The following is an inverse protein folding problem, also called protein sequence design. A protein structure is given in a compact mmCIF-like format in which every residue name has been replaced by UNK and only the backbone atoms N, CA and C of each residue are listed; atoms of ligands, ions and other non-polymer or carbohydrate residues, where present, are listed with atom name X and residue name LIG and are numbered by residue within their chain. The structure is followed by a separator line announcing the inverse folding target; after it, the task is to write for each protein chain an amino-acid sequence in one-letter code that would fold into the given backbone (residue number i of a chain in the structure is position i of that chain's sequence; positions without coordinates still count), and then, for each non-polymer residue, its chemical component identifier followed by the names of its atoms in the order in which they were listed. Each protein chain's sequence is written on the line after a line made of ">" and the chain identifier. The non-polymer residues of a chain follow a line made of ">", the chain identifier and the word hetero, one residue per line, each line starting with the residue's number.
data_IF_734100454529
#
_entry.id   IF_734100454529
#
_cell.length_a   1.000
_cell.length_b   1.000
_cell.length_c   1.000
_cell.angle_alpha   90.00
_cell.angle_beta   90.00
_cell.angle_gamma   90.00
#
_symmetry.space_group_name_H-M   'P 1'
#
loop_
_entity.id
_entity.type
_entity.pdbx_description
1 polymer ?
#
# COMPACT_ATOMS: atom_id res chain seq x y z
N UNK A 1 19.08 14.71 4.25
CA UNK A 1 17.72 14.30 4.17
C UNK A 1 16.91 15.02 4.20
N UNK A 2 16.06 15.41 3.16
CA UNK A 2 14.94 16.05 2.94
C UNK A 2 14.30 15.13 3.49
N UNK A 3 13.13 15.87 4.22
CA UNK A 3 11.80 15.61 4.68
C UNK A 3 11.16 15.07 3.21
N UNK A 4 10.78 13.60 3.28
CA UNK A 4 9.95 13.73 2.40
C UNK A 4 8.58 14.36 3.20
N UNK A 5 8.09 15.42 3.37
CA UNK A 5 6.69 15.80 3.90
C UNK A 5 5.56 15.46 3.32
N UNK A 6 4.41 14.11 3.94
CA UNK A 6 3.52 13.78 3.17
C UNK A 6 2.27 14.53 3.35
N UNK A 7 1.23 14.14 2.96
CA UNK A 7 0.31 14.81 2.61
C UNK A 7 -0.87 13.92 2.94
N UNK A 8 -2.09 13.92 3.60
CA UNK A 8 -3.14 13.25 4.09
C UNK A 8 -4.61 13.88 2.90
N UNK A 9 -5.04 13.25 2.16
CA UNK A 9 -5.94 14.12 1.57
C UNK A 9 -7.17 13.08 2.29
N UNK A 10 -8.13 13.84 2.89
CA UNK A 10 -9.32 12.63 3.48
C UNK A 10 -10.36 13.40 3.09
N UNK A 11 -11.61 12.22 3.42
CA UNK A 11 -12.59 12.34 2.25
C UNK A 11 -13.97 13.49 3.20
N UNK A 12 -14.46 14.07 2.65
CA UNK A 12 -15.76 15.28 3.38
C UNK A 12 -16.71 14.08 4.22
N UNK A 13 -17.20 13.76 5.16
CA UNK A 13 -17.91 13.18 6.11
C UNK A 13 -19.04 13.21 4.65
N UNK A 14 -19.92 12.01 4.76
CA UNK A 14 -20.99 12.27 4.26
C UNK A 14 -21.26 12.14 2.41
N UNK A 15 -19.62 12.01 1.89
CA UNK A 15 -19.46 12.11 0.51
C UNK A 15 -18.95 11.09 -0.25
N UNK A 16 -19.15 11.08 -1.08
CA UNK A 16 -19.05 9.75 -2.26
C UNK A 16 -17.09 9.09 -1.72
N UNK A 17 -16.46 10.14 -2.14
CA UNK A 17 -14.95 10.02 -1.71
C UNK A 17 -14.52 9.00 -0.63
N UNK A 18 -15.45 9.74 0.27
CA UNK A 18 -15.26 9.26 1.91
C UNK A 18 -15.90 7.79 1.78
N UNK A 19 -16.82 7.39 1.20
CA UNK A 19 -17.58 5.97 1.07
C UNK A 19 -16.12 5.63 0.37
N UNK A 20 -16.10 5.63 -0.79
CA UNK A 20 -14.87 5.27 -1.56
C UNK A 20 -13.13 4.97 -0.77
N UNK A 21 -12.83 5.76 0.35
CA UNK A 21 -11.69 6.14 1.30
C UNK A 21 -11.96 4.87 2.09
N UNK A 22 -13.38 4.91 2.88
CA UNK A 22 -13.42 4.16 4.55
C UNK A 22 -13.62 2.35 3.26
N UNK A 23 -14.07 2.21 2.55
CA UNK A 23 -13.90 0.69 1.85
C UNK A 23 -12.74 0.43 1.70
N UNK A 24 -11.50 1.66 0.91
CA UNK A 24 -10.13 1.19 1.00
C UNK A 24 -9.42 0.73 2.21
N UNK A 25 -9.91 1.41 3.22
CA UNK A 25 -9.05 1.20 4.82
C UNK A 25 -9.63 -0.29 5.42
N UNK A 26 -11.48 -0.20 4.89
CA UNK A 26 -11.55 -1.59 5.79
C UNK A 26 -11.09 -2.74 5.41
N UNK A 27 -11.27 -2.98 3.64
CA UNK A 27 -10.78 -3.79 3.01
C UNK A 27 -9.09 -4.20 3.54
N UNK A 28 -8.34 -2.83 3.38
CA UNK A 28 -6.88 -3.05 3.77
C UNK A 28 -7.11 -3.61 5.46
N UNK A 29 -7.87 -3.69 6.61
CA UNK A 29 -7.77 -3.66 7.57
C UNK A 29 -7.98 -5.49 7.96
N UNK A 30 -9.15 -5.77 7.18
CA UNK A 30 -9.08 -7.49 6.79
C UNK A 30 -8.07 -8.07 6.30
N UNK A 31 -7.43 -7.52 5.34
CA UNK A 31 -6.36 -8.50 4.22
C UNK A 31 -5.36 -8.42 5.47
N UNK A 32 -4.75 -7.32 6.30
CA UNK A 32 -3.98 -7.75 6.86
C UNK A 32 -3.70 -8.82 8.26
N UNK A 33 -5.08 -9.11 8.65
CA UNK A 33 -5.78 -10.43 9.06
C UNK A 33 -5.35 -11.56 8.87
N UNK A 34 -5.63 -11.83 7.46
CA UNK A 34 -5.61 -12.97 6.42
C UNK A 34 -4.20 -12.93 6.39
N UNK A 35 -3.47 -11.89 6.11
CA UNK A 35 -1.79 -11.85 5.21
C UNK A 35 -1.06 -12.42 6.53
N UNK A 36 -1.20 -12.03 8.03
CA UNK A 36 -0.52 -12.24 8.79
C UNK A 36 -0.45 -13.56 9.39
N UNK A 37 -1.80 -14.38 8.66
CA UNK A 37 -2.15 -16.07 8.65
C UNK A 37 -1.10 -16.81 7.66
N UNK A 38 -1.53 -16.04 6.58
CA UNK A 38 -1.12 -16.65 5.14
C UNK A 38 0.89 -16.51 5.39
N UNK A 39 1.02 -15.79 5.84
CA UNK A 39 2.93 -15.59 6.40
C UNK A 39 3.30 -16.45 7.11
N UNK A 40 2.78 -16.15 8.58
CA UNK A 40 2.50 -17.59 9.12
C UNK A 40 2.69 -18.96 8.78
N UNK A 41 2.03 -19.36 7.84
CA UNK A 41 1.81 -20.39 7.45
C UNK A 41 2.88 -21.16 6.45
N UNK A 42 3.15 -20.24 5.66
CA UNK A 42 4.72 -19.82 4.52
C UNK A 42 5.99 -20.12 5.74
N UNK A 43 6.24 -19.12 7.02
CA UNK A 43 7.54 -19.01 7.21
C UNK A 43 7.54 -19.63 8.79
N UNK A 44 6.22 -20.25 9.05
CA UNK A 44 6.30 -21.32 10.60
C UNK A 44 6.48 -19.80 11.48
N UNK A 45 6.44 -19.28 11.50
CA UNK A 45 6.86 -17.80 12.74
C UNK A 45 5.90 -16.55 12.01
N UNK A 46 5.33 -15.86 13.21
CA UNK A 46 4.46 -14.81 13.37
C UNK A 46 5.12 -13.31 12.86
N UNK A 47 5.17 -13.21 11.98
CA UNK A 47 5.67 -11.73 11.30
C UNK A 47 5.27 -10.24 12.66
N UNK A 48 6.20 -9.83 12.77
CA UNK A 48 5.97 -8.55 14.00
C UNK A 48 5.68 -7.34 12.99
N UNK A 49 6.15 -7.07 11.84
CA UNK A 49 5.55 -6.20 10.69
C UNK A 49 5.92 -7.03 9.27
N UNK A 50 4.62 -6.02 8.69
CA UNK A 50 4.79 -6.50 6.94
C UNK A 50 4.77 -4.77 6.60
N UNK A 51 5.51 -4.51 5.69
CA UNK A 51 5.51 -2.97 5.34
C UNK A 51 4.81 -3.09 4.11
N UNK A 52 3.38 -3.53 3.81
CA UNK A 52 2.65 -4.05 2.91
C UNK A 52 2.14 -3.28 2.44
N UNK A 53 2.66 -2.35 2.11
CA UNK A 53 1.91 -1.62 0.74
C UNK A 53 3.04 -1.62 -0.53
N UNK A 54 3.06 -1.62 -1.53
CA UNK A 54 4.26 -2.27 -2.99
C UNK A 54 4.41 -0.30 -2.99
N UNK A 55 5.54 0.43 -2.97
CA UNK A 55 5.83 1.29 -2.83
C UNK A 55 6.77 0.94 -4.15
N UNK A 56 6.98 -0.02 -4.50
CA UNK A 56 8.16 0.00 -5.37
C UNK A 56 7.70 0.25 -7.03
N UNK A 57 7.99 1.28 -7.69
CA UNK A 57 7.93 1.47 -8.71
C UNK A 57 7.82 0.56 -9.69
N UNK A 58 8.36 -0.93 -9.64
CA UNK A 58 8.92 -1.62 -10.59
C UNK A 58 7.03 -2.52 -11.27
N UNK A 59 6.38 -3.02 -10.07
CA UNK A 59 5.64 -3.49 -10.33
C UNK A 59 4.44 -2.90 -10.43
N UNK A 60 4.04 -1.86 -9.85
CA UNK A 60 2.90 -0.23 -10.28
C UNK A 60 3.15 -0.49 -12.05
N UNK A 61 3.96 -0.39 -12.72
CA UNK A 61 4.06 -0.35 -13.68
C UNK A 61 3.18 -1.54 -14.89
N UNK A 62 3.24 -2.56 -14.59
CA UNK A 62 3.08 -4.11 -15.31
C UNK A 62 1.58 -4.15 -14.40
N UNK A 63 0.80 -3.75 -13.47
CA UNK A 63 -0.80 -3.93 -13.50
C UNK A 63 -1.05 -3.12 -12.53
N UNK A 64 -1.24 -1.66 -13.15
CA UNK A 64 -2.61 -0.76 -13.02
C UNK A 64 -2.62 0.27 -11.63
N UNK A 65 -2.01 0.93 -11.84
CA UNK A 65 -2.61 2.51 -10.22
C UNK A 65 -3.16 1.66 -8.95
N UNK A 66 -2.77 0.63 -8.51
CA UNK A 66 -3.15 0.34 -7.00
C UNK A 66 -2.30 0.02 -6.40
N UNK A 67 -2.96 0.08 -5.33
CA UNK A 67 -2.15 0.20 -3.88
C UNK A 67 -2.00 -1.30 -3.14
N UNK A 68 -0.90 -1.82 -4.01
CA UNK A 68 -0.92 -3.87 -3.61
C UNK A 68 -0.76 -3.98 -2.51
N UNK A 69 -1.10 -5.19 -2.20
CA UNK A 69 -0.24 -6.15 -0.50
C UNK A 69 1.40 -6.36 -1.35
N UNK A 70 2.31 -5.70 -0.99
CA UNK A 70 3.70 -6.68 -0.91
C UNK A 70 4.22 -7.85 -0.19
N UNK A 71 4.20 -8.34 -1.23
CA UNK A 71 4.75 -10.21 -0.13
C UNK A 71 6.36 -9.87 0.37
N UNK A 72 6.83 -8.56 -0.29
CA UNK A 72 8.39 -8.61 -0.16
C UNK A 72 8.31 -7.72 1.51
N UNK A 73 8.76 -7.57 1.85
CA UNK A 73 9.23 -6.05 2.92
C UNK A 73 8.49 -7.27 4.57
N UNK A 74 8.87 -8.68 4.76
CA UNK A 74 8.48 -9.38 6.32
C UNK A 74 9.49 -9.08 7.22
N UNK A 75 8.85 -8.34 8.57
CA UNK A 75 9.90 -8.54 9.47
C UNK A 75 9.44 -9.49 10.37
N UNK A 76 10.33 -10.84 10.81
CA UNK A 76 9.97 -11.31 11.93
C UNK A 76 11.13 -10.71 12.90
N UNK A 77 10.59 -11.55 14.65
CA UNK A 77 11.27 -11.16 15.94
C UNK A 77 12.68 -11.49 15.58
N UNK A 78 13.19 -10.92 16.24
CA UNK A 78 14.90 -11.68 16.59
C UNK A 78 15.14 -12.91 16.65
N UNK A 79 16.11 -13.72 16.48
CA UNK A 79 16.76 -14.72 16.49
C UNK A 79 15.84 -15.90 16.18
N UNK A 80 14.97 -15.83 15.24
CA UNK A 80 13.74 -16.70 14.43
C UNK A 80 14.77 -17.10 13.56
N UNK A 81 14.16 -18.31 13.04
CA UNK A 81 14.85 -19.53 11.87
C UNK A 81 13.43 -18.93 10.47
N UNK A 82 12.90 -18.08 9.69
CA UNK A 82 11.97 -18.29 9.23
C UNK A 82 11.71 -19.32 7.89
N UNK A 83 11.01 -20.32 7.75
CA UNK A 83 11.43 -21.32 6.30
C UNK A 83 10.48 -20.64 5.18
N UNK A 84 10.78 -21.29 4.52
CA UNK A 84 10.68 -20.40 2.97
C UNK A 84 10.85 -18.94 2.40
N UNK A 85 11.91 -18.23 3.62
CA UNK A 85 12.00 -16.84 2.73
C UNK A 85 13.49 -16.97 2.84
N UNK A 86 13.50 -15.48 2.68
CA UNK A 86 15.21 -15.11 2.14
C UNK A 86 15.56 -14.11 2.49
N UNK A 87 16.42 -13.32 3.29
CA UNK A 87 16.38 -12.17 4.22
C UNK A 87 17.11 -11.01 3.14
N UNK A 88 17.16 -9.79 3.40
CA UNK A 88 17.34 -8.90 2.67
C UNK A 88 17.98 -7.99 3.48
N UNK A 89 18.63 -6.85 3.18
CA UNK A 89 19.09 -5.53 3.82
C UNK A 89 18.66 -4.40 3.03
N UNK A 90 17.67 -3.46 3.85
CA UNK A 90 17.47 -1.74 3.42
C UNK A 90 17.89 -1.22 4.88
N UNK A 91 18.49 0.12 4.47
CA UNK A 91 19.26 0.81 5.30
C UNK A 91 19.21 0.48 6.91
N UNK A 92 19.69 -0.82 7.24
CA UNK A 92 20.22 -1.39 8.02
C UNK A 92 18.89 -2.07 8.81
N UNK A 93 17.64 -2.26 8.61
CA UNK A 93 17.16 -3.49 8.73
C UNK A 93 16.98 -4.51 8.11
N UNK A 94 16.58 -5.92 8.66
CA UNK A 94 16.38 -7.39 7.88
C UNK A 94 15.37 -7.18 7.83
N UNK A 95 14.85 -7.12 6.11
CA UNK A 95 13.63 -7.64 5.90
C UNK A 95 13.74 -9.41 5.33
N UNK A 96 12.36 -10.04 5.21
CA UNK A 96 12.44 -10.93 4.25
C UNK A 96 11.43 -10.65 2.66
N UNK A 97 11.81 -11.61 2.06
CA UNK A 97 10.95 -12.26 0.70
C UNK A 97 10.63 -13.58 0.47
N UNK A 98 9.69 -14.01 0.11
CA UNK A 98 9.45 -15.55 0.15
C UNK A 98 10.80 -15.49 -1.10
N UNK A 99 11.11 -17.13 -0.73
CA UNK A 99 12.45 -17.86 -2.06
C UNK A 99 11.92 -18.01 -3.38
N UNK A 100 12.15 -17.41 -4.03
CA UNK A 100 11.60 -17.37 -5.55
C UNK A 100 12.01 -18.89 -6.14
N UNK A 101 13.21 -19.36 -5.52
CA UNK A 101 13.46 -20.71 -5.99
C UNK A 101 12.74 -22.00 -5.33
N UNK A 102 12.03 -21.80 -4.44
CA UNK A 102 11.14 -22.48 -3.36
C UNK A 102 9.33 -22.53 -4.12
N UNK A 103 9.51 -24.11 -4.40
CA UNK A 103 7.90 -24.63 -4.50
C UNK A 103 7.25 -24.12 -3.90
N UNK A 104 7.35 -24.08 -2.41
CA UNK A 104 6.33 -23.78 -1.81
C UNK A 104 5.81 -22.30 -1.29
N UNK A 105 7.21 -21.56 -1.59
CA UNK A 105 7.08 -20.10 -1.82
C UNK A 105 6.73 -20.00 -3.06
N UNK A 106 7.09 -20.78 -4.07
CA UNK A 106 5.91 -20.25 -5.27
C UNK A 106 4.57 -20.20 -5.43
N UNK A 107 4.17 -21.00 -4.97
CA UNK A 107 2.62 -21.16 -4.68
C UNK A 107 2.04 -20.13 -3.90
N UNK A 108 2.71 -19.64 -3.07
CA UNK A 108 2.13 -18.71 -1.85
C UNK A 108 2.59 -17.42 -2.29
N UNK A 109 3.38 -16.61 -3.51
CA UNK A 109 3.43 -15.81 -3.95
C UNK A 109 2.10 -15.93 -5.27
N UNK A 110 1.68 -17.17 -5.67
CA UNK A 110 0.58 -17.21 -6.83
C UNK A 110 -0.67 -17.04 -6.07
N UNK A 111 -0.90 -17.34 -5.33
CA UNK A 111 -1.96 -17.27 -4.15
C UNK A 111 -2.22 -16.07 -3.48
N UNK A 112 -0.97 -15.53 -3.32
CA UNK A 112 -1.18 -14.17 -2.80
C UNK A 112 -1.38 -13.07 -3.54
N UNK A 113 -0.84 -13.44 -4.85
CA UNK A 113 -1.56 -12.32 -6.09
C UNK A 113 -3.31 -12.26 -6.27
N UNK A 114 -3.49 -13.37 -6.15
CA UNK A 114 -4.86 -14.01 -6.39
C UNK A 114 -5.79 -13.46 -5.97
N UNK A 115 -5.25 -13.31 -4.32
CA UNK A 115 -6.13 -12.81 -2.94
C UNK A 115 -6.09 -11.59 -3.07
N UNK A 116 -5.00 -10.43 -2.97
CA UNK A 116 -4.81 -9.65 -2.29
C UNK A 116 -4.38 -8.50 -3.90
N UNK A 117 -5.47 -8.33 -4.60
CA UNK A 117 -5.79 -7.05 -6.06
C UNK A 117 -5.53 -5.98 -5.61
N UNK A 118 -5.34 -5.20 -4.54
CA UNK A 118 -5.25 -3.71 -3.97
C UNK A 118 -6.61 -3.43 -4.10
N UNK A 119 -6.38 -1.79 -4.13
CA UNK A 119 -7.52 -1.19 -4.82
C UNK A 119 -7.04 -0.15 -6.49
N UNK A 120 -8.00 0.19 -6.92
CA UNK A 120 -7.49 0.52 -8.20
C UNK A 120 -8.04 2.25 -7.89
N UNK A 121 -6.42 2.55 -7.70
CA UNK A 121 -6.88 4.01 -8.20
C UNK A 121 -7.21 5.40 -8.87
N UNK A 122 -7.79 4.80 -10.22
CA UNK A 122 -8.39 5.71 -11.55
C UNK A 122 -9.64 5.39 -10.83
N UNK A 123 -10.17 5.29 -9.57
CA UNK A 123 -11.08 5.67 -8.90
C UNK A 123 -11.47 6.75 -8.30
N UNK A 124 -9.89 7.26 -8.39
CA UNK A 124 -9.80 8.61 -7.52
C UNK A 124 -9.75 9.95 -8.40
N UNK A 125 -9.99 9.98 -9.60
CA UNK A 125 -9.55 10.67 -10.75
C UNK A 125 -11.16 11.39 -11.34
N UNK A 126 -11.86 11.09 -10.98
CA UNK A 126 -13.45 11.45 -10.92
C UNK A 126 -13.52 12.34 -9.53
N UNK A 127 -12.48 12.23 -8.92
CA UNK A 127 -12.58 13.23 -7.86
C UNK A 127 -11.77 14.36 -7.81
N UNK A 128 -10.65 14.49 -9.22
CA UNK A 128 -9.90 14.95 -8.97
C UNK A 128 -8.82 14.69 -8.55
N UNK A 129 -8.72 13.73 -7.88
CA UNK A 129 -7.24 13.07 -7.20
C UNK A 129 -6.06 12.56 -8.40
N UNK A 130 -5.76 13.04 -9.07
CA UNK A 130 -4.98 12.05 -10.16
C UNK A 130 -3.23 11.04 -9.89
N UNK A 131 -3.62 10.16 -8.94
CA UNK A 131 -2.70 9.26 -8.68
C UNK A 131 -1.22 9.13 -10.22
N UNK A 132 -1.63 9.36 -11.19
CA UNK A 132 -1.16 9.05 -12.28
C UNK A 132 -1.17 10.19 -13.47
N UNK A 133 -0.78 11.69 -13.43
CA UNK A 133 -0.95 12.56 -13.97
C UNK A 133 -0.90 12.02 -15.71
N UNK A 134 -1.88 12.87 -16.48
CA UNK A 134 -2.25 12.45 -18.01
C UNK A 134 -1.14 12.69 -18.69
N UNK A 135 -0.15 13.19 -18.28
CA UNK A 135 1.38 14.13 -18.71
C UNK A 135 2.85 12.89 -18.34
N UNK A 136 2.44 12.23 -17.71
CA UNK A 136 3.90 11.15 -17.70
C UNK A 136 3.63 9.98 -17.10
N UNK A 137 4.68 9.30 -16.78
CA UNK A 137 4.94 7.92 -15.78
C UNK A 137 5.41 8.14 -14.48
N UNK A 138 4.49 9.50 -13.97
CA UNK A 138 5.15 9.35 -12.05
C UNK A 138 4.02 9.08 -11.54
N UNK A 139 4.62 7.89 -10.40
CA UNK A 139 3.54 7.76 -10.17
C UNK A 139 3.62 8.04 -8.53
N UNK A 140 2.56 8.41 -7.86
CA UNK A 140 2.58 8.88 -6.53
C UNK A 140 2.51 7.40 -5.57
N UNK A 141 2.74 7.11 -4.83
CA UNK A 141 2.72 6.38 -3.31
C UNK A 141 1.67 6.79 -2.81
N UNK A 142 0.63 5.74 -2.29
CA UNK A 142 -0.15 6.10 -1.68
C UNK A 142 -0.92 5.11 -0.81
N UNK A 143 -1.35 5.52 0.57
CA UNK A 143 -2.08 4.12 1.45
C UNK A 143 -3.42 4.81 1.67
N UNK A 144 -4.03 3.64 1.92
CA UNK A 144 -5.35 4.36 2.83
C UNK A 144 -5.33 4.11 4.36
N UNK A 145 -5.78 5.44 4.78
CA UNK A 145 -5.44 5.80 6.01
C UNK A 145 -6.91 5.98 7.20
N UNK A 146 -6.87 6.06 8.16
CA UNK A 146 -7.47 6.87 9.15
C UNK A 146 -7.30 7.46 9.94
N UNK A 147 -7.33 9.15 9.65
CA UNK A 147 -6.71 10.03 10.18
C UNK A 147 -7.56 11.13 10.67
N UNK A 148 -7.33 11.32 12.38
CA UNK A 148 -8.51 12.14 12.98
C UNK A 148 -9.61 11.83 12.77
N UNK A 149 -10.21 10.85 12.68
CA UNK A 149 -11.59 10.26 12.37
C UNK A 149 -11.94 10.47 11.14
N UNK A 150 -11.21 10.69 10.26
CA UNK A 150 -11.72 10.89 8.72
C UNK A 150 -11.28 9.87 7.90
N UNK A 151 -11.58 9.26 7.02
CA UNK A 151 -10.56 8.14 5.92
C UNK A 151 -10.57 9.02 5.09
N UNK A 152 -8.92 8.80 4.39
CA UNK A 152 -8.30 9.07 3.88
C UNK A 152 -7.14 8.02 2.90
N UNK A 153 -6.35 9.40 2.21
CA UNK A 153 -5.24 8.52 1.88
C UNK A 153 -3.71 9.45 2.18
N UNK A 154 -3.13 8.89 2.72
CA UNK A 154 -1.32 9.36 2.90
C UNK A 154 -0.79 8.91 1.19
N UNK A 155 -0.41 10.42 0.96
CA UNK A 155 0.24 10.40 -0.49
C UNK A 155 1.83 11.78 -0.56
N UNK A 156 2.47 11.09 -1.49
CA UNK A 156 3.30 12.12 -1.37
C UNK A 156 3.05 13.34 -1.68
N UNK A 157 3.69 14.32 -1.34
CA UNK A 157 3.69 15.57 -1.88
C UNK A 157 3.94 16.09 -3.15
N UNK A 158 4.95 15.85 -3.63
CA UNK A 158 4.80 14.89 -5.19
C UNK A 158 3.07 15.86 -6.01
N UNK A 159 2.27 15.04 -5.61
CA UNK A 159 0.85 15.26 -6.17
C UNK A 159 0.20 16.45 -6.14
N UNK A 160 0.88 17.11 -5.45
CA UNK A 160 -0.07 18.54 -4.75
C UNK A 160 -0.05 19.52 -6.28
N UNK A 161 1.08 19.37 -6.68
CA UNK A 161 1.17 20.06 -8.20
C UNK A 161 -0.02 19.66 -9.65
N UNK A 162 -0.30 18.40 -9.07
CA UNK A 162 -0.99 17.38 -10.14
C UNK A 162 -3.14 17.40 -9.55
N UNK A 163 -3.30 18.10 -8.36
CA UNK A 163 -4.71 17.99 -8.01
C UNK A 163 -5.01 19.33 -9.18
N UNK A 164 -6.26 19.43 -9.57
CA UNK A 164 -7.10 20.38 -9.98
C UNK A 164 -7.96 21.39 -9.33
N UNK A 165 -8.26 22.38 -9.31
CA UNK A 165 -8.84 23.42 -8.72
C UNK A 165 -10.33 22.75 -9.43
N UNK A 166 -10.90 22.31 -8.30
CA UNK A 166 -12.06 22.13 -8.49
C UNK A 166 -12.95 23.09 -7.52
N UNK A 167 -14.49 23.23 -7.85
CA UNK A 167 -15.14 24.09 -6.63
C UNK A 167 -15.61 23.07 -5.87
N UNK A 168 -16.11 21.71 -6.34
CA UNK A 168 -17.29 20.72 -5.61
C UNK A 168 -16.12 19.96 -5.11
N UNK A 169 -15.02 19.95 -4.60
CA UNK A 169 -14.31 19.13 -3.88
C UNK A 169 -14.77 18.36 -2.96
N UNK A 170 -14.60 16.79 -3.02
CA UNK A 170 -15.24 15.67 -1.60
C UNK A 170 -14.04 15.57 -0.75
N UNK A 171 -13.09 16.41 -0.95
CA UNK A 171 -11.85 16.42 0.04
C UNK A 171 -11.34 17.42 0.72
N UNK A 172 -9.94 17.39 1.88
CA UNK A 172 -9.42 18.40 2.30
C UNK A 172 -8.07 17.90 2.49
N UNK A 173 -6.85 18.68 2.51
CA UNK A 173 -5.54 18.55 2.25
C UNK A 173 -5.18 18.66 3.74
N UNK A 174 -4.27 17.95 4.37
CA UNK A 174 -3.51 18.34 5.73
C UNK A 174 -1.69 18.25 4.68
N UNK A 175 -0.86 18.45 5.48
CA UNK A 175 0.74 18.59 5.05
C UNK A 175 1.30 17.76 6.47
N UNK A 176 2.59 17.00 6.35
CA UNK A 176 2.37 16.29 7.16
C UNK A 176 3.85 16.26 7.62
#
# INVERSE_FOLDING_TARGET
>A
MNKCTGMIITGIRGTELESLFKQFYEQMIDDKKIIVQMIKELSSVTPIEIDGMDSSTRRATATSFSCLWSYDYIRFPEYCNPNHVVPYQINGIIFFTPNRCDKVAEKFMKEWRRRFKGFNGFLLHKFGIDVKPSCGYIWFHWKPIMYKEKYGIDVSDGIKQYLPNIKDKQYEIEAV
#
